data_IF_395797470451
#
_entry.id   IF_395797470451
#
_cell.length_a   1.000
_cell.length_b   1.000
_cell.length_c   1.000
_cell.angle_alpha   90.00
_cell.angle_beta   90.00
_cell.angle_gamma   90.00
#
_symmetry.space_group_name_H-M   'P 1'
#
loop_
_entity.id
_entity.type
_entity.pdbx_description
1 polymer ?
#
# COMPACT_ATOMS: atom_id res chain seq x y z
N UNK A 1 17.05 -1.22 -12.23
CA UNK A 1 15.90 -1.91 -11.96
C UNK A 1 15.48 -1.23 -13.49
N UNK A 2 14.67 -2.07 -13.94
CA UNK A 2 13.61 -2.04 -15.13
C UNK A 2 12.37 -3.01 -14.74
N UNK A 3 11.53 -2.42 -15.18
CA UNK A 3 10.07 -2.79 -15.03
C UNK A 3 9.50 -3.08 -16.64
N UNK A 4 8.79 -4.70 -16.45
CA UNK A 4 8.90 -5.25 -18.05
C UNK A 4 7.11 -5.82 -17.58
N UNK A 5 6.43 -4.79 -18.98
CA UNK A 5 4.94 -5.34 -19.01
C UNK A 5 4.08 -4.90 -17.85
N UNK A 6 4.63 -3.97 -16.77
CA UNK A 6 3.86 -3.68 -15.55
C UNK A 6 3.76 -5.11 -14.29
N UNK A 7 4.45 -5.86 -15.06
CA UNK A 7 4.35 -7.38 -13.81
C UNK A 7 5.87 -8.12 -13.30
N UNK A 8 6.65 -7.52 -14.37
CA UNK A 8 8.12 -8.51 -13.64
C UNK A 8 8.98 -6.99 -13.75
N UNK A 9 10.16 -7.54 -12.87
CA UNK A 9 11.26 -6.64 -12.34
C UNK A 9 12.88 -6.93 -12.48
N UNK A 10 13.31 -6.50 -13.55
CA UNK A 10 14.92 -6.88 -13.60
C UNK A 10 15.16 -6.19 -12.73
N UNK A 11 16.37 -6.92 -11.89
CA UNK A 11 16.94 -6.30 -10.91
C UNK A 11 18.70 -6.83 -11.10
N UNK A 12 19.44 -5.32 -10.87
CA UNK A 12 20.95 -6.08 -11.51
C UNK A 12 21.27 -5.95 -9.58
N UNK A 13 22.01 -7.07 -9.81
CA UNK A 13 22.48 -7.30 -8.20
C UNK A 13 24.00 -7.69 -8.16
N UNK A 14 24.86 -7.04 -7.02
CA UNK A 14 26.15 -7.90 -6.63
C UNK A 14 25.95 -8.93 -6.37
N UNK A 15 24.94 -9.70 -5.06
CA UNK A 15 24.53 -10.91 -5.13
C UNK A 15 23.15 -11.40 -4.98
N UNK A 16 22.81 -11.94 -5.90
CA UNK A 16 20.66 -12.14 -6.28
C UNK A 16 20.71 -13.32 -5.42
N UNK A 17 21.87 -14.22 -4.54
CA UNK A 17 20.87 -15.68 -4.10
C UNK A 17 20.63 -15.09 -2.66
N UNK A 18 20.33 -14.17 -2.00
CA UNK A 18 19.68 -13.44 -1.30
C UNK A 18 18.18 -13.32 -1.84
N UNK A 19 18.00 -12.51 -2.79
CA UNK A 19 16.27 -12.65 -3.57
C UNK A 19 15.68 -14.00 -4.15
N UNK A 20 17.08 -14.33 -4.46
CA UNK A 20 16.51 -16.54 -4.66
C UNK A 20 16.17 -16.89 -3.82
N UNK A 21 16.56 -17.11 -2.56
CA UNK A 21 16.46 -17.66 -1.53
C UNK A 21 15.03 -17.00 -1.16
N UNK A 22 14.58 -15.67 -0.49
CA UNK A 22 14.02 -15.05 0.33
C UNK A 22 11.99 -15.34 -1.14
N UNK A 23 12.72 -15.35 -2.62
CA UNK A 23 11.56 -15.14 -3.55
C UNK A 23 12.00 -16.26 -4.71
N UNK A 24 11.30 -17.35 -4.00
CA UNK A 24 11.81 -19.21 -5.01
C UNK A 24 11.59 -18.85 -6.71
N UNK A 25 10.23 -18.34 -6.73
CA UNK A 25 9.57 -17.77 -7.83
C UNK A 25 10.55 -17.03 -8.76
N UNK A 26 11.63 -16.33 -8.31
CA UNK A 26 12.38 -15.64 -9.05
C UNK A 26 13.40 -16.27 -10.19
N UNK A 27 14.06 -15.48 -11.22
CA UNK A 27 14.56 -16.58 -12.05
C UNK A 27 16.06 -15.42 -12.49
N UNK A 28 16.88 -16.52 -12.41
CA UNK A 28 18.40 -15.56 -12.53
C UNK A 28 18.53 -15.88 -14.09
N UNK A 29 19.03 -14.73 -14.69
CA UNK A 29 19.27 -14.50 -15.81
C UNK A 29 20.70 -14.40 -16.46
N UNK A 30 21.55 -13.92 -15.25
CA UNK A 30 23.07 -13.83 -15.45
C UNK A 30 24.03 -14.14 -13.84
N UNK A 31 24.92 -13.81 -13.73
CA UNK A 31 25.25 -13.75 -12.53
C UNK A 31 25.02 -12.18 -11.83
N UNK A 32 24.49 -11.18 -12.24
CA UNK A 32 23.98 -10.01 -11.77
C UNK A 32 22.64 -9.98 -11.71
N UNK A 33 22.40 -10.63 -12.75
CA UNK A 33 20.79 -10.19 -13.37
C UNK A 33 19.81 -11.22 -12.81
N UNK A 34 18.25 -10.77 -12.17
CA UNK A 34 17.55 -11.77 -11.71
C UNK A 34 15.99 -10.99 -11.78
N UNK A 35 15.34 -11.69 -12.80
CA UNK A 35 13.83 -11.38 -12.25
C UNK A 35 13.07 -11.56 -11.78
N UNK A 36 12.45 -10.84 -10.88
CA UNK A 36 11.13 -11.15 -10.15
C UNK A 36 9.67 -10.71 -10.62
N UNK A 37 8.84 -11.78 -10.00
CA UNK A 37 7.38 -10.75 -10.26
C UNK A 37 7.18 -9.52 -9.45
N UNK A 38 6.67 -8.67 -10.12
CA UNK A 38 6.22 -7.23 -9.49
C UNK A 38 4.96 -7.60 -8.85
N UNK A 39 5.03 -8.21 -7.66
CA UNK A 39 3.38 -8.26 -6.94
C UNK A 39 4.38 -7.64 -5.60
N UNK A 40 2.81 -7.31 -4.60
CA UNK A 40 3.38 -6.31 -3.70
C UNK A 40 3.73 -7.68 -2.75
N UNK A 41 3.97 -8.72 -2.55
CA UNK A 41 4.47 -9.65 -1.60
C UNK A 41 6.23 -9.40 -1.57
N UNK A 42 6.49 -9.92 -3.08
CA UNK A 42 7.68 -9.93 -4.11
C UNK A 42 8.23 -8.16 -3.60
N UNK A 43 7.67 -6.76 -3.64
CA UNK A 43 8.06 -5.75 -3.46
C UNK A 43 8.41 -5.78 -1.79
N UNK A 44 6.91 -6.04 -0.91
CA UNK A 44 7.73 -5.87 0.59
C UNK A 44 8.88 -6.97 0.86
N UNK A 45 8.96 -7.84 0.39
CA UNK A 45 10.68 -9.17 0.56
C UNK A 45 11.48 -8.24 -0.17
N UNK A 46 11.56 -7.58 -0.76
CA UNK A 46 12.81 -6.78 -1.81
C UNK A 46 12.94 -5.37 -0.55
N UNK A 47 11.83 -5.10 -0.17
CA UNK A 47 12.39 -3.96 0.79
C UNK A 47 13.13 -4.54 1.76
N UNK A 48 12.38 -5.42 2.22
CA UNK A 48 13.02 -5.95 3.71
C UNK A 48 14.52 -6.58 3.68
N UNK A 49 14.76 -6.65 2.25
CA UNK A 49 16.20 -6.75 2.09
C UNK A 49 16.87 -5.75 1.67
N UNK A 50 16.63 -4.63 2.08
CA UNK A 50 17.13 -3.25 1.36
C UNK A 50 17.47 -2.63 -0.01
N UNK A 51 16.45 -3.92 -0.87
CA UNK A 51 16.40 -3.68 -2.29
C UNK A 51 15.09 -2.30 -2.71
N UNK A 52 15.09 -1.56 -2.94
CA UNK A 52 14.06 0.12 -3.43
C UNK A 52 13.34 -0.59 -4.32
N UNK A 53 12.18 -0.80 -4.00
CA UNK A 53 11.60 -0.67 -5.58
C UNK A 53 10.07 -0.12 -5.65
N UNK A 54 9.73 -0.04 -6.53
CA UNK A 54 8.38 0.77 -6.47
C UNK A 54 7.02 -0.05 -6.31
N UNK A 55 5.96 0.27 -5.29
CA UNK A 55 5.14 -0.70 -4.94
C UNK A 55 4.24 -1.11 -6.24
N UNK A 56 3.79 -1.95 -6.32
CA UNK A 56 2.81 -2.16 -7.62
C UNK A 56 1.33 -1.16 -7.77
N UNK A 57 0.99 -1.12 -6.61
CA UNK A 57 0.03 0.37 -6.15
C UNK A 57 -0.08 1.41 -7.33
N UNK A 58 1.37 1.81 -7.74
CA UNK A 58 1.18 2.69 -8.47
C UNK A 58 0.70 2.30 -9.75
N UNK A 59 0.89 1.73 -10.71
CA UNK A 59 -0.15 0.76 -12.02
C UNK A 59 -1.19 -0.30 -12.06
N UNK A 60 -1.32 -0.83 -10.50
CA UNK A 60 -2.02 -2.04 -10.81
C UNK A 60 -3.57 -1.54 -10.02
N UNK A 61 -3.57 -0.22 -9.01
CA UNK A 61 -4.48 0.16 -8.63
C UNK A 61 -5.23 1.50 -9.36
N UNK A 62 -5.96 1.79 -9.32
CA UNK A 62 -7.26 2.54 -10.24
C UNK A 62 -7.54 3.83 -9.52
N UNK A 63 -7.29 4.00 -7.96
CA UNK A 63 -7.37 5.36 -7.34
C UNK A 63 -8.48 5.48 -7.62
N UNK A 64 -9.54 4.69 -6.74
CA UNK A 64 -11.29 5.09 -7.00
C UNK A 64 -11.37 6.46 -6.35
N UNK A 65 -12.70 7.39 -6.15
CA UNK A 65 -13.11 8.18 -5.63
C UNK A 65 -13.40 9.15 -6.68
N UNK A 66 -13.89 10.24 -6.14
CA UNK A 66 -14.47 11.67 -7.39
C UNK A 66 -13.09 12.24 -7.45
N UNK A 67 -11.82 12.04 -6.59
CA UNK A 67 -10.99 13.26 -6.92
C UNK A 67 -9.24 12.20 -6.68
N UNK A 68 -8.69 12.54 -8.33
CA UNK A 68 -7.29 12.03 -8.46
C UNK A 68 -6.45 12.14 -7.52
N UNK A 69 -5.40 11.20 -7.06
CA UNK A 69 -4.39 11.86 -5.90
C UNK A 69 -2.87 12.48 -7.25
N UNK A 70 -2.94 13.14 -6.00
CA UNK A 70 -1.63 13.97 -6.39
C UNK A 70 -0.25 13.12 -6.29
N UNK A 71 0.96 13.40 -6.81
CA UNK A 71 1.99 12.68 -7.19
C UNK A 71 2.46 12.16 -5.59
N UNK A 72 2.59 13.05 -4.44
CA UNK A 72 2.91 12.86 -3.04
C UNK A 72 2.14 12.38 -2.16
N UNK A 73 0.63 11.87 -2.62
CA UNK A 73 -0.49 10.82 -2.22
C UNK A 73 -0.34 9.69 -2.39
N UNK A 74 0.34 9.17 -3.96
CA UNK A 74 0.56 8.01 -4.42
C UNK A 74 1.93 7.83 -3.53
N UNK A 75 2.65 8.45 -3.17
CA UNK A 75 3.99 8.00 -2.74
C UNK A 75 3.41 7.47 -1.29
N UNK A 76 3.01 8.12 -0.60
CA UNK A 76 2.79 8.15 0.95
C UNK A 76 1.65 7.24 1.11
N UNK A 77 0.90 6.41 -0.17
CA UNK A 77 0.09 5.29 -0.37
C UNK A 77 0.79 4.05 -0.85
N UNK A 78 1.93 4.36 -1.98
CA UNK A 78 3.37 3.30 -1.64
C UNK A 78 3.84 3.14 -1.01
N UNK A 79 4.10 3.86 0.34
CA UNK A 79 4.91 4.01 1.55
C UNK A 79 4.24 2.83 2.55
N UNK A 80 2.87 3.33 3.12
CA UNK A 80 2.53 2.69 3.58
C UNK A 80 2.06 0.75 3.29
N UNK A 81 1.95 0.67 1.83
CA UNK A 81 1.77 -0.88 0.95
C UNK A 81 3.10 -1.35 1.27
N UNK A 82 4.34 -0.84 1.62
CA UNK A 82 5.48 -1.76 1.14
C UNK A 82 5.64 -1.89 3.01
N UNK A 83 5.83 -0.95 3.87
CA UNK A 83 5.95 -1.23 5.02
C UNK A 83 4.73 -1.92 6.07
N UNK A 84 4.91 -2.25 6.89
CA UNK A 84 4.10 -3.63 7.55
C UNK A 84 4.00 -2.63 9.19
N UNK A 85 5.09 -1.90 9.20
CA UNK A 85 4.58 -0.81 10.57
C UNK A 85 5.39 0.85 9.95
N UNK A 86 4.79 1.84 10.02
CA UNK A 86 5.12 2.78 9.93
C UNK A 86 4.70 4.15 10.53
N UNK A 87 5.48 4.87 10.52
CA UNK A 87 5.08 6.37 10.67
C UNK A 87 4.41 7.56 9.79
N UNK A 88 3.50 8.04 9.27
CA UNK A 88 3.34 9.20 8.22
C UNK A 88 3.37 10.50 8.84
N UNK A 89 4.72 11.30 8.71
CA UNK A 89 4.89 12.39 9.43
C UNK A 89 4.48 13.72 8.30
N UNK A 90 3.81 13.62 7.43
CA UNK A 90 3.69 14.33 6.48
C UNK A 90 2.95 15.91 6.97
N UNK A 91 3.33 16.55 6.20
CA UNK A 91 2.41 18.29 6.79
C UNK A 91 1.18 18.04 6.59
N UNK A 92 0.17 19.29 7.90
CA UNK A 92 -0.99 18.89 7.78
C UNK A 92 -1.72 19.14 6.56
N UNK A 93 -2.47 19.13 6.41
CA UNK A 93 -3.05 19.45 4.62
C UNK A 93 -3.10 18.87 3.70
N UNK A 94 -1.94 17.71 3.66
CA UNK A 94 -1.36 16.97 2.37
C UNK A 94 -1.81 16.12 2.13
N UNK A 95 -3.42 15.39 2.65
CA UNK A 95 -4.18 14.21 2.33
C UNK A 95 -3.91 13.18 2.94
N UNK A 96 -3.06 13.14 4.12
CA UNK A 96 -2.56 12.03 4.55
C UNK A 96 -4.14 10.64 5.02
N UNK A 97 -5.17 11.35 4.81
CA UNK A 97 -6.22 10.05 5.29
C UNK A 97 -6.49 9.52 3.95
N UNK A 98 -6.47 10.28 2.81
CA UNK A 98 -6.95 10.00 1.43
C UNK A 98 -5.97 9.14 1.20
N UNK A 99 -4.38 9.20 1.59
CA UNK A 99 -3.39 8.03 1.20
C UNK A 99 -3.51 6.95 1.99
N UNK A 100 -3.87 7.02 3.37
CA UNK A 100 -4.04 5.75 4.03
C UNK A 100 -5.94 5.23 3.76
N UNK A 101 -6.46 5.42 3.17
CA UNK A 101 -7.23 4.78 2.40
C UNK A 101 -7.17 4.20 1.34
N UNK A 102 -6.97 5.07 0.05
CA UNK A 102 -6.32 4.17 -0.84
C UNK A 102 -5.12 3.16 -0.68
N UNK A 103 -4.21 3.16 0.06
CA UNK A 103 -3.45 2.02 0.49
C UNK A 103 -4.13 1.39 1.22
N UNK A 104 -4.82 1.39 1.86
CA UNK A 104 -5.85 0.30 2.68
C UNK A 104 -6.63 -0.87 1.88
N UNK A 105 -7.57 0.29 1.15
CA UNK A 105 -8.62 -0.38 -0.57
C UNK A 105 -7.35 -1.39 -1.01
N UNK A 106 -6.99 -1.03 -1.33
CA UNK A 106 -5.30 -1.63 -2.38
C UNK A 106 -4.72 -3.12 -1.38
N UNK A 107 -4.83 -2.62 -0.49
CA UNK A 107 -4.22 -4.26 0.47
C UNK A 107 -5.57 -4.72 0.86
N UNK A 108 -6.61 -4.40 0.76
CA UNK A 108 -7.89 -5.21 1.10
C UNK A 108 -8.20 -5.81 -0.25
N UNK A 109 -7.86 -5.40 -1.41
CA UNK A 109 -7.70 -5.78 -2.98
C UNK A 109 -6.85 -6.88 -3.12
N UNK A 110 -5.71 -7.09 -2.54
CA UNK A 110 -4.45 -7.77 -2.62
C UNK A 110 -4.72 -8.65 -1.97
N UNK A 111 -6.01 -8.82 -1.00
CA UNK A 111 -6.34 -9.42 0.28
C UNK A 111 -5.33 -10.12 0.73
N UNK A 112 -4.64 -9.17 1.93
CA UNK A 112 -3.72 -8.57 2.42
C UNK A 112 -4.32 -8.54 3.79
N UNK A 113 -5.43 -7.60 3.98
CA UNK A 113 -6.32 -7.31 5.20
C UNK A 113 -7.23 -7.73 4.66
N UNK A 114 -8.48 -8.12 5.92
CA UNK A 114 -9.94 -7.94 5.27
C UNK A 114 -11.13 -7.09 6.19
N UNK A 115 -10.38 -6.45 7.58
CA UNK A 115 -10.61 -5.28 7.84
C UNK A 115 -9.59 -4.19 8.37
N UNK A 116 -10.05 -3.12 7.96
CA UNK A 116 -9.16 -2.04 8.56
C UNK A 116 -9.64 -1.27 10.21
N UNK A 117 -8.74 -1.13 11.14
CA UNK A 117 -9.50 -0.43 12.36
C UNK A 117 -8.73 1.02 12.09
N UNK A 118 -9.52 1.88 12.52
CA UNK A 118 -9.11 3.59 12.44
C UNK A 118 -8.95 3.65 14.17
N UNK A 119 -8.28 4.41 15.08
CA UNK A 119 -8.40 4.80 15.80
C UNK A 119 -8.18 6.60 15.90
N UNK A 120 -8.95 7.41 16.11
CA UNK A 120 -9.31 8.52 16.28
C UNK A 120 -10.16 9.44 16.99
N UNK A 121 -9.16 10.75 17.29
CA UNK A 121 -10.44 11.65 17.79
C UNK A 121 -11.79 11.27 17.40
N UNK A 122 -12.90 11.70 18.22
CA UNK A 122 -14.15 11.64 18.19
C UNK A 122 -15.16 12.70 17.34
N UNK A 123 -14.32 13.68 17.56
CA UNK A 123 -14.28 14.99 16.73
C UNK A 123 -13.97 15.01 15.16
N UNK A 124 -13.59 13.64 14.82
CA UNK A 124 -13.16 13.46 13.44
C UNK A 124 -13.45 12.09 12.80
N UNK A 125 -14.60 11.46 13.53
CA UNK A 125 -14.96 10.29 13.23
C UNK A 125 -16.11 10.40 11.94
N UNK A 126 -16.58 10.63 11.48
CA UNK A 126 -17.49 11.36 10.98
C UNK A 126 -16.99 12.28 9.64
N UNK A 127 -16.52 13.43 10.14
CA UNK A 127 -16.37 14.51 9.57
C UNK A 127 -15.01 14.06 8.46
N UNK A 128 -13.86 13.51 9.24
CA UNK A 128 -12.76 13.24 8.08
C UNK A 128 -12.82 11.48 7.31
N UNK A 129 -13.23 11.07 8.44
CA UNK A 129 -12.69 9.69 8.41
C UNK A 129 -13.81 9.21 7.14
N UNK A 130 -15.37 9.41 7.79
CA UNK A 130 -16.68 8.74 7.13
C UNK A 130 -16.84 9.20 5.70
N UNK A 131 -16.73 10.89 5.85
CA UNK A 131 -16.60 12.00 4.60
C UNK A 131 -15.83 11.33 3.14
N UNK A 132 -14.42 11.42 4.28
CA UNK A 132 -13.13 10.92 3.05
C UNK A 132 -13.13 9.40 2.71
N UNK A 133 -13.79 8.81 3.35
CA UNK A 133 -13.92 7.20 2.96
C UNK A 133 -14.96 7.17 1.54
N UNK A 134 -15.91 8.10 1.85
CA UNK A 134 -17.18 8.01 0.53
C UNK A 134 -16.49 9.15 -0.72
N UNK A 135 -15.79 9.74 0.00
CA UNK A 135 -14.97 10.13 -1.18
C UNK A 135 -13.80 10.03 -1.89
N UNK A 136 -13.30 8.61 -1.19
CA UNK A 136 -11.99 8.45 -1.78
C UNK A 136 -12.16 6.79 -1.95
N UNK A 137 -12.81 6.61 -1.36
CA UNK A 137 -13.65 4.74 -1.60
C UNK A 137 -15.08 4.44 -1.11
N UNK A 138 -15.81 4.70 -2.30
CA UNK A 138 -17.10 4.81 -2.45
C UNK A 138 -17.55 3.54 -2.40
N UNK A 139 -16.66 2.42 -2.97
CA UNK A 139 -17.67 1.19 -2.60
C UNK A 139 -16.78 0.37 -1.27
N UNK A 140 -16.44 1.08 -0.47
CA UNK A 140 -16.36 0.48 0.87
C UNK A 140 -17.29 1.29 1.82
N UNK A 141 -17.91 0.48 3.28
CA UNK A 141 -18.48 1.01 3.91
C UNK A 141 -17.62 1.12 5.16
N UNK A 142 -18.39 1.65 6.12
CA UNK A 142 -17.51 2.01 7.91
C UNK A 142 -18.92 2.25 8.63
N UNK A 143 -18.33 1.14 9.64
CA UNK A 143 -19.27 1.73 10.98
C UNK A 143 -18.11 2.05 11.85
N UNK A 144 -19.18 3.16 12.48
CA UNK A 144 -18.15 3.64 13.67
C UNK A 144 -18.52 3.45 15.42
N UNK A 145 -17.86 2.20 15.85
CA UNK A 145 -17.96 2.16 17.04
C UNK A 145 -17.82 2.93 18.12
N UNK A 146 -18.79 3.94 18.32
CA UNK A 146 -18.83 4.94 19.51
C UNK A 146 -19.86 4.71 19.87
N UNK A 147 -20.36 5.00 20.87
CA UNK A 147 -21.22 4.61 22.37
C UNK A 147 -21.15 3.72 23.43
N UNK A 148 -22.05 3.63 24.15
CA UNK A 148 -22.48 2.30 25.35
C UNK A 148 -21.95 1.12 24.56
N UNK A 149 -21.12 -0.14 25.41
CA UNK A 149 -21.20 -1.15 25.15
C UNK A 149 -22.49 -1.87 24.27
N UNK A 150 -23.43 -1.68 24.58
CA UNK A 150 -24.74 -1.92 23.81
C UNK A 150 -25.27 -1.80 22.69
N UNK A 151 -24.57 -0.51 22.54
CA UNK A 151 -24.92 -0.14 21.07
C UNK A 151 -23.26 -0.15 19.67
N UNK A 152 -22.71 -0.93 20.30
CA UNK A 152 -21.52 -1.06 19.43
C UNK A 152 -21.74 -2.63 19.34
N UNK A 153 -22.64 -3.49 19.38
CA UNK A 153 -23.23 -4.32 19.26
C UNK A 153 -23.94 -4.67 17.57
#
# INVERSE_FOLDING_TARGET
MRIFNGKALLLKLRNPFKVIEAIPKSRKLSAHDIVVNWGLEEAQTLKSLNINVPSPIHRRYGWPGNNKPFSHQKDTASFLTLNKKSFCFNEQGTGKTASAIWASDYLMNEGKVDRVLVICPLSIMDSAWGADLFNFAPHRTVDIAYGTASKRK
#
